data_IF_180238636618
#
_entry.id   IF_180238636618
#
_cell.length_a   1.000
_cell.length_b   1.000
_cell.length_c   1.000
_cell.angle_alpha   90.00
_cell.angle_beta   90.00
_cell.angle_gamma   90.00
#
_symmetry.space_group_name_H-M   'P 1'
#
loop_
_entity.id
_entity.type
_entity.pdbx_description
1 polymer ?
#
# COMPACT_ATOMS: atom_id res chain seq x y z
N UNK A 1 -12.64 -22.60 -9.78
CA UNK A 1 -12.64 -22.48 -8.02
C UNK A 1 -11.27 -22.84 -8.23
N UNK A 2 -10.90 -21.62 -6.93
CA UNK A 2 -9.60 -21.33 -6.58
C UNK A 2 -10.07 -21.88 -5.05
N UNK A 3 -9.20 -22.50 -4.29
CA UNK A 3 -9.35 -22.94 -2.79
C UNK A 3 -8.18 -22.22 -2.38
N UNK A 4 -8.23 -21.26 -1.59
CA UNK A 4 -7.71 -20.12 -0.72
C UNK A 4 -7.83 -20.30 1.17
N UNK A 5 -7.01 -21.12 1.36
CA UNK A 5 -6.72 -21.51 2.66
C UNK A 5 -6.96 -20.60 3.94
N UNK A 6 -7.81 -21.18 4.45
CA UNK A 6 -8.38 -20.06 6.02
C UNK A 6 -7.71 -20.07 6.68
N UNK A 7 -6.72 -20.47 7.34
CA UNK A 7 -5.48 -20.43 8.39
C UNK A 7 -4.74 -19.76 7.82
N UNK A 8 -4.04 -18.65 8.11
CA UNK A 8 -3.19 -17.94 7.99
C UNK A 8 -1.75 -18.32 7.76
N UNK A 9 -1.20 -19.38 8.07
CA UNK A 9 0.10 -20.30 7.62
C UNK A 9 -0.11 -20.80 6.30
N UNK A 10 -1.18 -21.35 6.47
CA UNK A 10 -1.01 -22.13 5.10
C UNK A 10 -1.81 -21.51 3.62
N UNK A 11 -2.38 -19.77 4.30
CA UNK A 11 -2.30 -19.34 3.05
C UNK A 11 -0.60 -18.33 2.93
N UNK A 12 -0.06 -18.40 3.67
CA UNK A 12 1.20 -17.12 3.40
C UNK A 12 2.05 -18.61 2.30
N UNK A 13 1.75 -19.85 2.87
CA UNK A 13 2.56 -21.01 1.79
C UNK A 13 1.57 -21.28 0.51
N UNK A 14 0.56 -20.82 0.37
CA UNK A 14 -0.25 -20.98 -0.74
C UNK A 14 0.23 -19.72 -1.41
N UNK A 15 0.45 -18.64 -0.94
CA UNK A 15 0.95 -17.64 -2.06
C UNK A 15 2.23 -17.71 -2.24
N UNK A 16 3.33 -18.39 -1.15
CA UNK A 16 4.59 -18.31 -1.43
C UNK A 16 4.38 -19.46 -2.94
N UNK A 17 4.30 -20.64 -3.24
CA UNK A 17 3.60 -21.64 -3.81
C UNK A 17 3.07 -21.03 -5.35
N UNK A 18 1.86 -20.55 -5.07
CA UNK A 18 1.30 -20.27 -6.46
C UNK A 18 2.02 -19.28 -6.94
N UNK A 19 2.95 -18.40 -6.42
CA UNK A 19 3.75 -16.76 -7.11
C UNK A 19 4.42 -17.75 -7.64
N UNK A 20 5.60 -18.27 -7.14
CA UNK A 20 6.47 -19.27 -7.51
C UNK A 20 6.14 -20.05 -8.92
N UNK A 21 5.08 -20.66 -8.82
CA UNK A 21 4.67 -21.48 -10.03
C UNK A 21 4.30 -20.18 -11.47
N UNK A 22 3.49 -19.46 -10.45
CA UNK A 22 3.13 -18.67 -12.00
C UNK A 22 4.98 -17.81 -12.27
N UNK A 23 5.54 -17.72 -11.61
CA UNK A 23 7.00 -16.72 -12.00
C UNK A 23 7.60 -18.04 -12.98
N UNK A 24 7.73 -19.42 -12.30
CA UNK A 24 8.31 -20.64 -13.48
C UNK A 24 7.78 -20.79 -15.03
N UNK A 25 6.48 -20.02 -15.03
CA UNK A 25 6.03 -20.39 -16.29
C UNK A 25 6.98 -19.32 -17.74
N UNK A 26 7.65 -19.91 -18.63
CA UNK A 26 8.71 -18.83 -19.39
C UNK A 26 7.88 -17.35 -20.33
N UNK A 27 7.88 -16.36 -19.77
CA UNK A 27 7.40 -15.39 -20.63
C UNK A 27 7.32 -14.99 -21.88
N UNK A 28 8.25 -15.79 -22.51
CA UNK A 28 8.86 -15.77 -23.80
C UNK A 28 8.31 -16.77 -24.44
N UNK A 29 7.36 -17.99 -24.19
CA UNK A 29 7.73 -18.94 -24.96
C UNK A 29 6.49 -19.90 -24.43
N UNK A 30 5.40 -19.13 -23.56
CA UNK A 30 4.08 -19.80 -22.92
C UNK A 30 3.29 -18.82 -23.59
N UNK A 31 2.11 -19.93 -24.12
CA UNK A 31 0.98 -19.20 -24.87
C UNK A 31 -0.58 -18.67 -23.73
N UNK A 32 -0.09 -18.32 -22.54
CA UNK A 32 -1.08 -18.46 -21.19
C UNK A 32 -1.64 -16.67 -21.52
N UNK A 33 -2.47 -16.73 -21.38
CA UNK A 33 -3.29 -15.48 -21.37
C UNK A 33 -2.61 -14.43 -20.05
N UNK A 34 -2.44 -14.75 -19.19
CA UNK A 34 -0.95 -13.83 -18.21
C UNK A 34 0.23 -15.22 -17.85
N UNK A 35 1.07 -14.24 -17.87
CA UNK A 35 2.70 -14.46 -17.90
C UNK A 35 3.10 -13.46 -16.52
N UNK A 36 4.25 -13.89 -16.00
CA UNK A 36 5.21 -13.06 -15.30
C UNK A 36 5.96 -11.70 -16.49
N UNK A 37 6.33 -10.72 -15.78
CA UNK A 37 7.69 -9.94 -16.69
C UNK A 37 8.98 -11.04 -16.38
N UNK A 38 9.52 -10.29 -17.23
CA UNK A 38 11.13 -11.22 -18.00
C UNK A 38 11.54 -11.15 -16.32
N UNK A 39 12.01 -9.85 -15.68
CA UNK A 39 13.00 -10.07 -14.74
C UNK A 39 12.59 -10.90 -13.41
N UNK A 40 11.03 -10.74 -13.24
CA UNK A 40 10.64 -11.78 -11.97
C UNK A 40 10.68 -13.59 -12.52
N UNK A 41 10.67 -13.38 -13.54
CA UNK A 41 10.83 -14.84 -14.20
C UNK A 41 11.87 -15.89 -12.79
N UNK A 42 11.38 -16.90 -12.53
CA UNK A 42 11.65 -18.17 -11.81
C UNK A 42 12.17 -17.65 -10.57
N UNK A 43 11.82 -16.49 -10.06
CA UNK A 43 12.07 -16.26 -8.72
C UNK A 43 11.63 -17.17 -7.69
N UNK A 44 12.31 -16.67 -6.48
CA UNK A 44 11.98 -17.27 -5.54
C UNK A 44 11.82 -16.55 -4.26
N UNK A 45 10.68 -16.73 -3.13
CA UNK A 45 10.62 -16.14 -1.77
C UNK A 45 11.78 -16.77 -0.97
N UNK A 46 12.16 -16.03 -0.57
CA UNK A 46 13.30 -16.09 1.09
C UNK A 46 12.46 -15.40 2.21
N UNK A 47 12.51 -16.07 3.34
CA UNK A 47 12.26 -16.20 4.35
C UNK A 47 13.10 -15.81 5.27
N UNK A 48 12.58 -14.78 6.58
CA UNK A 48 13.70 -15.09 7.89
C UNK A 48 13.43 -15.58 8.96
N UNK A 49 14.66 -16.68 9.78
CA UNK A 49 14.82 -16.64 10.65
C UNK A 49 13.89 -16.15 11.70
N UNK A 50 13.37 -17.20 12.99
CA UNK A 50 13.57 -16.08 14.16
C UNK A 50 14.74 -14.82 15.28
N UNK A 51 15.37 -15.14 14.67
CA UNK A 51 16.79 -14.55 15.25
C UNK A 51 17.18 -13.63 14.49
N UNK A 52 16.98 -13.24 13.22
CA UNK A 52 16.87 -12.31 12.16
C UNK A 52 16.04 -11.59 12.39
N UNK A 53 14.62 -11.68 12.99
CA UNK A 53 13.67 -10.85 13.04
C UNK A 53 13.68 -10.39 14.42
N UNK A 54 14.24 -10.77 15.14
CA UNK A 54 14.77 -10.36 16.47
C UNK A 54 15.83 -9.19 16.47
N UNK A 55 16.50 -9.73 15.52
CA UNK A 55 17.93 -8.64 15.72
C UNK A 55 17.37 -7.13 14.93
N UNK A 56 16.03 -7.94 13.83
CA UNK A 56 15.66 -6.56 13.17
C UNK A 56 14.96 -5.78 14.32
N UNK A 57 13.85 -6.10 14.78
CA UNK A 57 13.28 -5.43 15.73
C UNK A 57 14.42 -4.62 16.75
N UNK A 58 15.23 -5.14 17.31
CA UNK A 58 16.15 -4.41 17.95
C UNK A 58 17.05 -3.49 17.26
N UNK A 59 17.47 -3.56 15.95
CA UNK A 59 18.46 -2.40 14.96
C UNK A 59 17.60 -1.27 14.69
N UNK A 60 16.30 -1.50 14.72
CA UNK A 60 15.04 -0.55 14.29
C UNK A 60 14.15 0.06 15.62
N UNK A 61 14.44 -0.57 16.51
CA UNK A 61 13.17 -0.25 17.85
C UNK A 61 12.30 -0.20 17.79
N UNK A 62 11.47 -1.50 16.87
CA UNK A 62 10.18 -1.80 16.16
C UNK A 62 9.73 -3.29 16.71
N UNK A 63 8.51 -3.39 16.65
CA UNK A 63 8.28 -4.55 17.22
C UNK A 63 7.15 -5.08 16.19
N UNK A 64 7.28 -6.28 15.19
CA UNK A 64 5.98 -6.92 14.62
C UNK A 64 5.23 -7.32 15.15
N UNK A 65 3.62 -7.57 14.67
CA UNK A 65 2.89 -8.14 15.33
C UNK A 65 3.04 -9.94 14.91
N UNK A 66 2.40 -10.73 15.67
CA UNK A 66 2.62 -12.43 15.15
C UNK A 66 2.11 -12.34 13.79
N UNK A 67 1.35 -11.85 13.23
CA UNK A 67 0.80 -11.99 11.56
C UNK A 67 2.40 -11.43 10.86
N UNK A 68 2.49 -10.40 11.07
CA UNK A 68 3.58 -10.00 10.37
C UNK A 68 4.96 -10.49 10.48
N UNK A 69 5.41 -11.20 11.80
CA UNK A 69 6.12 -11.95 12.05
C UNK A 69 6.51 -13.07 10.90
N UNK A 70 5.56 -13.66 10.72
CA UNK A 70 5.00 -15.04 10.50
C UNK A 70 4.46 -14.95 8.56
N UNK A 71 4.25 -12.96 8.59
CA UNK A 71 5.02 -12.88 7.10
C UNK A 71 6.00 -13.06 6.27
N UNK A 72 7.00 -12.57 7.89
CA UNK A 72 8.36 -12.40 7.04
C UNK A 72 9.09 -13.65 7.25
N UNK A 73 9.10 -14.69 7.64
CA UNK A 73 9.22 -16.06 7.88
C UNK A 73 8.92 -16.51 6.43
N UNK A 74 8.10 -16.39 5.28
CA UNK A 74 7.28 -16.94 4.59
C UNK A 74 7.87 -16.02 2.87
N UNK A 75 7.86 -15.11 3.42
CA UNK A 75 7.19 -13.98 2.26
C UNK A 75 8.02 -12.76 2.27
N UNK A 76 9.07 -12.60 3.28
CA UNK A 76 9.54 -11.39 3.48
C UNK A 76 10.34 -10.76 2.02
N UNK A 77 11.02 -11.07 1.39
CA UNK A 77 11.59 -10.51 -0.12
C UNK A 77 11.48 -11.59 -1.17
N UNK A 78 12.22 -11.32 -2.29
CA UNK A 78 12.66 -12.30 -3.75
C UNK A 78 14.11 -12.74 -4.11
N UNK A 79 14.61 -13.24 -4.01
CA UNK A 79 16.45 -13.91 -4.61
C UNK A 79 16.58 -12.75 -6.11
N UNK A 80 15.73 -11.64 -5.67
CA UNK A 80 16.57 -10.66 -6.65
C UNK A 80 15.90 -9.48 -6.65
N UNK A 81 16.15 -8.29 -7.17
CA UNK A 81 15.52 -6.74 -7.43
C UNK A 81 15.23 -6.91 -8.95
N UNK A 82 14.06 -5.82 -9.23
CA UNK A 82 14.07 -5.22 -10.17
C UNK A 82 15.45 -4.48 -10.77
N UNK A 83 15.37 -4.50 -12.31
CA UNK A 83 16.59 -3.09 -12.29
C UNK A 83 15.71 -2.38 -13.45
N UNK A 84 15.55 -1.45 -13.17
CA UNK A 84 14.59 -0.39 -14.33
C UNK A 84 15.80 0.84 -14.71
N UNK A 85 15.62 0.69 -16.00
CA UNK A 85 16.26 1.70 -16.55
C UNK A 85 15.84 3.30 -16.83
N UNK A 86 16.64 4.40 -15.93
CA UNK A 86 15.85 5.52 -16.03
C UNK A 86 16.77 6.88 -16.74
N UNK A 87 16.61 7.68 -17.00
CA UNK A 87 17.52 9.05 -17.85
C UNK A 87 17.01 10.19 -16.69
N UNK A 88 18.08 10.98 -16.21
CA UNK A 88 17.86 12.36 -15.29
C UNK A 88 16.74 13.58 -16.15
N UNK A 89 16.82 13.00 -17.32
CA UNK A 89 16.14 14.26 -18.10
C UNK A 89 15.49 13.06 -19.28
N UNK A 90 14.77 13.53 -19.97
CA UNK A 90 14.09 13.49 -21.08
C UNK A 90 14.58 13.61 -21.99
N UNK A 91 16.14 14.31 -22.37
CA UNK A 91 17.01 14.18 -23.31
C UNK A 91 17.65 13.14 -24.21
N UNK A 92 17.60 12.86 -25.03
CA UNK A 92 18.08 11.49 -25.87
C UNK A 92 18.81 11.28 -25.91
N UNK A 93 20.03 12.21 -25.76
CA UNK A 93 21.09 11.30 -24.92
C UNK A 93 21.96 11.96 -23.55
N UNK A 94 20.97 11.58 -22.46
CA UNK A 94 21.01 11.64 -21.29
C UNK A 94 21.55 10.14 -20.65
N UNK A 95 22.22 10.09 -20.15
CA UNK A 95 22.91 9.13 -19.59
C UNK A 95 22.09 8.01 -18.89
N UNK A 96 21.79 6.85 -19.62
CA UNK A 96 20.87 5.85 -18.88
C UNK A 96 21.38 5.43 -17.43
N UNK A 97 20.79 5.67 -16.43
CA UNK A 97 20.95 4.94 -15.40
C UNK A 97 20.39 4.25 -14.75
N UNK A 98 20.78 2.61 -14.12
CA UNK A 98 19.88 1.48 -14.04
C UNK A 98 20.03 1.69 -12.49
N UNK A 99 18.67 1.40 -11.65
CA UNK A 99 18.78 1.22 -10.28
C UNK A 99 17.66 0.34 -10.15
N UNK A 100 18.02 -0.52 -8.88
CA UNK A 100 17.39 -1.58 -8.18
C UNK A 100 16.73 -1.25 -7.58
N UNK A 101 15.14 -1.82 -7.67
CA UNK A 101 13.65 -2.06 -6.84
C UNK A 101 13.65 -3.36 -6.06
N UNK A 102 13.94 -3.33 -5.17
CA UNK A 102 12.84 -4.28 -4.25
C UNK A 102 11.56 -4.86 -4.53
N UNK A 103 11.39 -6.17 -4.86
CA UNK A 103 9.99 -6.30 -4.65
C UNK A 103 9.02 -6.29 -3.35
N UNK A 104 9.86 -6.72 -2.51
CA UNK A 104 9.59 -6.36 -0.98
C UNK A 104 11.18 -6.18 -0.23
N UNK A 105 10.92 -4.88 0.85
CA UNK A 105 11.90 -4.57 1.87
C UNK A 105 12.44 -5.92 2.11
N UNK A 106 13.85 -6.15 1.70
CA UNK A 106 14.92 -6.92 2.25
C UNK A 106 15.24 -5.95 3.38
N UNK A 107 14.68 -6.47 4.74
CA UNK A 107 15.19 -5.56 6.30
C UNK A 107 16.11 -6.52 6.64
N UNK A 108 16.94 -7.11 5.79
CA UNK A 108 18.66 -7.13 6.11
C UNK A 108 19.66 -6.66 5.21
N UNK A 109 19.37 -6.11 3.98
CA UNK A 109 19.68 -5.46 3.10
C UNK A 109 19.62 -3.74 2.21
N UNK A 110 18.26 -4.01 2.43
CA UNK A 110 17.81 -2.52 2.24
C UNK A 110 17.82 -1.15 3.31
N UNK A 111 18.96 -1.14 3.87
CA UNK A 111 19.28 -0.23 5.11
C UNK A 111 18.49 1.42 4.53
N UNK A 112 19.22 1.67 3.26
CA UNK A 112 19.05 2.89 2.76
C UNK A 112 17.70 3.22 2.64
N UNK A 113 17.01 2.12 2.07
CA UNK A 113 15.92 2.42 1.27
C UNK A 113 14.65 2.26 2.44
N UNK A 114 14.81 1.45 3.90
CA UNK A 114 13.95 1.45 4.98
C UNK A 114 13.96 2.60 5.57
N UNK A 115 15.09 3.23 5.91
CA UNK A 115 15.83 4.39 6.90
C UNK A 115 14.67 5.66 5.80
N UNK A 116 14.59 5.76 4.29
CA UNK A 116 14.22 6.36 3.77
C UNK A 116 12.49 6.22 3.87
N UNK A 117 12.08 5.37 3.84
CA UNK A 117 10.07 4.77 3.53
C UNK A 117 10.04 5.01 5.17
N UNK A 118 10.74 5.00 6.23
CA UNK A 118 10.20 5.22 7.88
C UNK A 118 10.14 6.81 7.56
N UNK A 119 10.78 7.63 7.05
CA UNK A 119 10.48 9.03 7.08
C UNK A 119 9.10 9.54 6.15
N UNK A 120 9.25 8.21 5.13
CA UNK A 120 8.38 9.19 4.18
C UNK A 120 6.81 9.59 4.74
N UNK A 121 6.21 8.64 5.41
CA UNK A 121 4.41 9.24 5.73
C UNK A 121 4.59 10.08 6.45
N UNK A 122 5.80 10.53 7.85
CA UNK A 122 5.74 11.98 7.97
C UNK A 122 6.32 13.07 7.03
N UNK A 123 7.30 13.20 6.41
CA UNK A 123 8.12 14.05 5.95
C UNK A 123 7.06 14.46 4.51
N UNK A 124 6.18 13.62 3.75
CA UNK A 124 5.04 13.90 2.75
C UNK A 124 4.29 14.89 3.13
N UNK A 125 3.27 14.05 4.32
CA UNK A 125 2.01 14.26 4.73
C UNK A 125 1.91 16.03 5.77
N UNK A 126 3.59 16.08 6.00
CA UNK A 126 3.84 17.72 6.28
C UNK A 126 3.94 18.46 5.42
N UNK A 127 4.22 18.12 3.86
CA UNK A 127 4.28 18.99 2.76
C UNK A 127 2.87 19.40 2.65
N UNK A 128 1.67 18.39 2.53
CA UNK A 128 0.57 18.75 2.20
C UNK A 128 -0.07 19.64 3.20
N UNK A 129 0.21 19.46 4.63
CA UNK A 129 -0.81 20.24 5.84
C UNK A 129 0.56 21.75 5.41
N UNK A 130 1.53 21.81 5.59
CA UNK A 130 1.88 23.38 5.25
C UNK A 130 2.04 23.82 4.17
N UNK A 131 1.78 22.92 2.70
CA UNK A 131 1.78 23.22 1.31
C UNK A 131 0.70 23.59 1.01
N UNK A 132 0.38 23.34 -0.22
CA UNK A 132 -0.40 24.00 -1.35
C UNK A 132 -1.84 23.23 -0.72
N UNK A 133 -1.80 22.07 -0.42
CA UNK A 133 -2.60 21.37 -0.11
C UNK A 133 -3.15 21.59 1.03
N UNK A 134 -2.85 22.20 1.77
CA UNK A 134 -3.87 23.03 3.24
C UNK A 134 -4.60 22.24 3.99
N UNK A 135 -3.87 20.46 4.36
CA UNK A 135 -4.41 19.59 4.78
C UNK A 135 -4.80 19.57 6.50
N UNK A 136 -5.89 19.52 7.05
CA UNK A 136 -6.29 20.27 8.08
C UNK A 136 -7.04 19.33 8.34
N UNK A 137 -6.84 18.61 9.81
CA UNK A 137 -8.35 17.71 10.43
C UNK A 137 -8.77 18.75 11.65
N UNK A 138 -9.98 18.45 11.45
CA UNK A 138 -11.14 18.76 12.41
C UNK A 138 -10.47 18.82 13.47
N UNK A 139 -10.15 17.30 14.02
CA UNK A 139 -9.50 17.18 15.54
C UNK A 139 -8.64 18.39 15.72
N UNK A 140 -7.53 18.87 14.72
CA UNK A 140 -6.55 19.84 15.27
C UNK A 140 -6.95 21.10 15.65
N UNK A 141 -8.65 21.16 15.40
CA UNK A 141 -9.19 23.12 16.10
C UNK A 141 -9.00 23.41 14.47
N UNK A 142 -8.83 25.43 14.72
CA UNK A 142 -7.96 26.09 13.96
C UNK A 142 -6.95 26.05 13.56
N UNK A 143 -6.84 26.45 12.49
CA UNK A 143 -5.20 26.33 11.59
C UNK A 143 -4.65 27.53 12.03
N UNK A 144 -3.78 27.33 12.80
CA UNK A 144 -2.62 28.52 13.10
C UNK A 144 -2.14 29.04 11.60
N UNK A 145 -1.96 30.63 11.91
CA UNK A 145 -1.01 31.23 10.86
C UNK A 145 0.85 30.64 11.51
N UNK A 146 1.00 30.82 11.87
CA UNK A 146 2.58 30.04 12.47
C UNK A 146 2.94 28.49 11.86
N UNK A 147 3.38 28.73 10.71
CA UNK A 147 4.32 27.46 10.33
C UNK A 147 4.79 26.78 11.29
N UNK A 148 5.63 27.18 12.08
CA UNK A 148 6.11 26.46 13.26
C UNK A 148 5.12 25.79 14.73
N UNK A 149 4.17 26.52 14.52
CA UNK A 149 2.50 26.02 15.34
C UNK A 149 1.72 24.97 14.38
N UNK A 150 1.78 24.85 13.37
CA UNK A 150 1.58 24.02 12.24
C UNK A 150 2.22 22.41 12.35
N UNK A 151 3.53 22.73 12.33
CA UNK A 151 4.35 21.55 12.15
C UNK A 151 4.63 21.08 13.67
N UNK A 152 4.69 21.67 15.05
CA UNK A 152 3.95 21.57 16.37
C UNK A 152 2.55 20.39 16.55
N UNK A 153 1.72 21.05 15.93
CA UNK A 153 0.20 20.35 16.02
C UNK A 153 0.42 18.57 15.32
N UNK A 154 1.30 18.96 13.99
CA UNK A 154 1.15 17.68 13.31
C UNK A 154 2.10 16.82 14.02
N UNK A 155 3.51 17.09 14.47
CA UNK A 155 4.21 16.43 15.08
C UNK A 155 3.91 16.08 16.01
N UNK A 156 2.94 16.42 17.14
CA UNK A 156 2.74 15.73 18.44
C UNK A 156 0.95 14.87 18.31
N UNK A 157 0.69 15.29 16.70
CA UNK A 157 -0.53 14.30 16.37
C UNK A 157 -0.05 13.09 15.94
N UNK A 158 0.89 13.04 14.92
CA UNK A 158 1.68 11.63 14.23
C UNK A 158 2.39 10.96 15.28
N UNK A 159 3.14 11.50 16.45
CA UNK A 159 3.36 10.89 17.63
C UNK A 159 2.57 10.02 18.59
N UNK A 160 0.92 10.15 18.13
CA UNK A 160 0.32 9.27 18.96
C UNK A 160 -0.48 8.67 17.75
N UNK A 161 -0.04 8.33 16.33
CA UNK A 161 -0.18 7.58 15.77
C UNK A 161 -0.36 5.81 15.81
N UNK A 162 -0.88 4.68 15.61
CA UNK A 162 -0.49 3.67 15.60
C UNK A 162 1.06 3.38 15.10
N UNK A 163 2.10 2.67 15.46
CA UNK A 163 3.38 2.51 14.26
C UNK A 163 2.62 1.92 13.45
N UNK A 164 3.55 2.26 11.94
CA UNK A 164 3.50 1.63 11.01
C UNK A 164 4.79 1.09 10.39
N UNK A 165 4.48 -0.07 9.69
CA UNK A 165 6.23 -1.00 9.16
C UNK A 165 5.86 -1.09 8.14
N UNK A 166 6.97 -0.53 6.98
CA UNK A 166 6.80 -0.48 5.38
C UNK A 166 6.94 -2.40 5.16
N UNK A 167 6.07 -2.49 3.90
CA UNK A 167 6.16 -3.44 3.42
C UNK A 167 6.96 -3.80 1.91
N UNK A 168 6.78 -3.14 0.98
CA UNK A 168 6.85 -2.66 -0.13
C UNK A 168 6.36 -1.02 -0.57
N UNK A 169 7.42 -0.34 -1.95
CA UNK A 169 6.51 0.76 -2.31
C UNK A 169 6.68 1.35 -0.81
N UNK A 170 5.18 2.18 -0.92
CA UNK A 170 4.43 2.77 -0.27
C UNK A 170 3.50 2.09 0.39
N UNK A 171 3.72 0.88 0.93
CA UNK A 171 2.57 -0.05 1.80
C UNK A 171 3.53 -0.07 2.95
N UNK A 172 2.26 0.04 3.92
CA UNK A 172 3.00 0.25 5.44
C UNK A 172 1.40 -0.34 6.36
N UNK A 173 1.79 -1.57 7.09
CA UNK A 173 1.09 -1.93 8.19
C UNK A 173 1.04 -1.50 9.13
N UNK A 174 -0.38 -1.12 10.06
CA UNK A 174 -0.53 -0.57 11.07
C UNK A 174 0.11 -1.83 12.02
N UNK A 175 1.02 -1.66 12.82
CA UNK A 175 1.28 -2.58 13.73
C UNK A 175 1.14 -2.49 15.22
N UNK A 176 0.04 -2.37 15.71
CA UNK A 176 -0.48 -2.30 16.93
C UNK A 176 -0.81 -3.81 17.21
N UNK A 177 -0.37 -4.45 18.25
CA UNK A 177 -1.14 -5.52 18.45
C UNK A 177 -2.99 -5.19 19.61
N UNK A 178 -3.41 -4.28 19.72
CA UNK A 178 -4.19 -3.59 20.47
C UNK A 178 -5.68 -3.82 19.97
N UNK A 179 -4.94 -3.46 18.12
CA UNK A 179 -6.35 -3.37 17.15
C UNK A 179 -6.32 -4.59 16.77
N UNK A 180 -7.95 -4.53 16.87
CA UNK A 180 -9.30 -5.90 15.76
C UNK A 180 -8.60 -5.95 14.59
N UNK A 181 -8.43 -4.95 13.92
CA UNK A 181 -7.95 -5.12 12.79
C UNK A 181 -6.43 -3.87 12.37
N UNK A 182 -5.54 -4.46 11.50
CA UNK A 182 -4.25 -4.34 11.45
C UNK A 182 -4.02 -4.12 9.41
N UNK A 183 -4.86 -3.17 9.48
CA UNK A 183 -4.77 -2.58 7.64
C UNK A 183 -3.18 -2.12 7.23
N UNK A 184 -3.72 -2.17 6.13
CA UNK A 184 -1.93 -1.98 4.88
C UNK A 184 -2.47 -0.84 4.65
N UNK A 185 -1.95 0.03 4.51
CA UNK A 185 -2.15 1.27 4.14
C UNK A 185 -1.74 1.66 2.89
N UNK A 186 -1.97 2.40 2.28
CA UNK A 186 -1.03 2.92 0.65
C UNK A 186 -1.29 4.14 1.66
N UNK A 187 0.37 5.01 1.43
CA UNK A 187 0.36 6.17 2.08
C UNK A 187 1.48 7.17 1.09
N UNK A 188 0.95 8.42 0.44
CA UNK A 188 1.30 8.74 -0.94
C UNK A 188 0.73 10.82 -0.28
N UNK A 189 1.74 10.77 0.87
CA UNK A 189 1.33 12.15 1.11
C UNK A 189 0.12 11.80 2.28
N UNK A 190 -0.83 13.04 2.02
CA UNK A 190 -1.95 12.46 2.82
C UNK A 190 -3.22 11.82 2.07
N UNK A 191 -2.88 11.77 0.84
CA UNK A 191 -3.82 10.80 -0.07
C UNK A 191 -3.31 9.54 0.80
N UNK A 192 -4.43 8.77 1.31
CA UNK A 192 -3.92 7.42 2.28
C UNK A 192 -5.61 6.39 1.62
N UNK A 193 -5.24 5.16 1.47
CA UNK A 193 -6.34 3.92 1.34
C UNK A 193 -5.98 3.19 2.09
N UNK A 194 -6.47 2.53 2.75
CA UNK A 194 -6.61 1.16 2.58
C UNK A 194 -6.50 0.22 2.04
N UNK A 195 -5.04 -0.21 1.57
CA UNK A 195 -5.29 -1.52 0.58
C UNK A 195 -5.38 -2.98 0.85
N UNK A 196 -5.62 -2.64 1.89
CA UNK A 196 -6.07 -4.20 2.38
C UNK A 196 -6.35 -3.96 4.02
N UNK A 197 -7.47 -4.42 4.51
CA UNK A 197 -8.01 -4.62 5.66
C UNK A 197 -7.05 -5.50 7.16
N UNK A 198 -6.23 -6.46 6.22
CA UNK A 198 -5.36 -7.59 7.08
C UNK A 198 -4.56 -7.85 6.04
N UNK A 199 -3.27 -8.34 6.13
CA UNK A 199 -2.78 -9.24 4.96
C UNK A 199 -3.27 -9.83 3.99
N UNK A 200 -4.37 -10.66 4.44
CA UNK A 200 -4.99 -11.83 3.53
C UNK A 200 -5.62 -11.10 2.55
N UNK A 201 -6.09 -9.98 2.42
CA UNK A 201 -6.57 -9.03 1.55
C UNK A 201 -5.44 -8.04 1.03
N UNK A 202 -4.66 -7.74 1.66
CA UNK A 202 -3.23 -7.30 1.39
C UNK A 202 -3.00 -8.19 0.05
N UNK A 203 -2.33 -9.25 0.59
CA UNK A 203 -1.25 -10.08 -0.36
C UNK A 203 -2.52 -10.50 -1.74
N UNK A 204 -3.37 -10.68 -1.69
CA UNK A 204 -4.38 -10.93 -3.17
C UNK A 204 -4.59 -9.62 -3.68
N UNK A 205 -4.30 -8.46 -3.17
CA UNK A 205 -4.37 -7.46 -3.54
C UNK A 205 -3.34 -7.00 -4.42
N UNK A 206 -1.82 -6.64 -3.72
CA UNK A 206 -0.62 -6.11 -3.69
C UNK A 206 0.04 -7.59 -4.85
N UNK A 207 -0.70 -9.09 -4.51
CA UNK A 207 -0.20 -10.14 -5.45
C UNK A 207 -1.30 -10.51 -6.62
N UNK A 208 -2.17 -9.62 -6.99
CA UNK A 208 -3.40 -10.35 -7.93
C UNK A 208 -2.62 -10.73 -8.95
N UNK A 209 -1.81 -9.84 -9.69
CA UNK A 209 -1.02 -10.38 -11.32
C UNK A 209 -0.10 -11.64 -10.88
N UNK A 210 0.75 -11.90 -10.41
CA UNK A 210 1.44 -12.59 -9.88
C UNK A 210 0.88 -14.12 -9.00
N UNK A 211 -0.34 -13.99 -8.77
CA UNK A 211 -1.00 -14.89 -8.23
C UNK A 211 -1.97 -16.07 -9.57
N UNK A 212 -2.25 -15.16 -10.72
CA UNK A 212 -3.09 -15.65 -11.51
C UNK A 212 -4.48 -16.06 -10.92
N UNK A 213 -4.97 -14.82 -10.44
CA UNK A 213 -6.23 -14.85 -9.51
C UNK A 213 -7.44 -14.22 -10.55
N UNK A 214 -6.93 -14.40 -11.57
CA UNK A 214 -7.89 -13.65 -12.90
C UNK A 214 -8.20 -14.28 -14.04
N UNK A 215 -9.57 -14.10 -14.61
CA UNK A 215 -9.29 -14.46 -16.04
C UNK A 215 -9.77 -13.20 -17.08
N UNK A 216 -9.52 -13.42 -17.80
CA UNK A 216 -9.56 -12.21 -18.96
C UNK A 216 -11.13 -12.67 -19.78
N UNK A 217 -12.38 -11.56 -19.62
CA UNK A 217 -13.47 -11.25 -19.93
C UNK A 217 -13.55 -10.19 -21.12
N UNK A 218 -14.06 -10.71 -22.48
CA UNK A 218 -14.22 -9.79 -23.17
C UNK A 218 -15.30 -8.70 -23.11
N UNK A 219 -14.98 -6.98 -22.98
CA UNK A 219 -16.49 -6.13 -22.60
C UNK A 219 -16.82 -5.73 -23.93
N UNK A 220 -17.65 -6.18 -24.41
CA UNK A 220 -18.55 -5.55 -25.65
C UNK A 220 -18.60 -3.99 -25.45
N UNK A 221 -18.06 -2.63 -24.65
CA UNK A 221 -18.75 -1.60 -24.67
C UNK A 221 -17.48 -1.08 -24.79
N UNK A 222 -16.31 -1.82 -24.68
CA UNK A 222 -14.49 -1.08 -24.22
C UNK A 222 -14.27 -2.13 -25.70
N UNK A 223 -14.79 -2.62 -26.21
CA UNK A 223 -14.07 -3.82 -27.56
C UNK A 223 -12.31 -4.27 -26.82
N UNK A 224 -12.34 -4.63 -25.41
CA UNK A 224 -11.10 -5.02 -25.10
C UNK A 224 -11.37 -6.20 -23.80
N UNK A 225 -10.28 -6.73 -23.53
CA UNK A 225 -10.81 -7.88 -22.37
C UNK A 225 -10.09 -7.34 -21.28
N UNK A 226 -10.52 -7.62 -20.32
CA UNK A 226 -10.66 -6.90 -18.89
C UNK A 226 -10.32 -8.03 -17.92
N UNK A 227 -9.08 -7.97 -16.98
CA UNK A 227 -9.13 -8.94 -16.54
C UNK A 227 -10.09 -8.89 -15.23
N UNK A 228 -10.97 -9.92 -14.81
CA UNK A 228 -12.04 -10.28 -13.78
C UNK A 228 -11.88 -11.06 -12.92
N UNK A 229 -11.74 -11.02 -11.85
CA UNK A 229 -11.66 -11.91 -10.42
C UNK A 229 -12.35 -12.95 -10.46
N UNK A 230 -11.52 -14.35 -9.59
CA UNK A 230 -12.67 -15.14 -9.79
C UNK A 230 -13.40 -14.79 -8.14
N UNK A 231 -14.45 -15.54 -8.72
CA UNK A 231 -15.36 -15.33 -7.44
C UNK A 231 -15.49 -15.38 -6.12
N UNK A 232 -14.67 -16.12 -6.02
CA UNK A 232 -14.12 -16.87 -4.67
C UNK A 232 -13.41 -15.57 -3.93
N UNK A 233 -12.42 -14.85 -4.70
CA UNK A 233 -11.23 -13.67 -4.13
C UNK A 233 -11.73 -12.55 -4.48
N UNK A 234 -13.18 -12.41 -5.22
CA UNK A 234 -13.96 -11.64 -5.14
C UNK A 234 -14.93 -11.00 -3.68
N UNK A 235 -15.45 -11.81 -3.34
CA UNK A 235 -15.98 -12.41 -2.35
C UNK A 235 -15.21 -12.27 -0.88
N UNK A 236 -13.76 -12.14 -0.93
CA UNK A 236 -13.09 -12.16 0.46
C UNK A 236 -13.34 -10.79 0.06
N UNK A 237 -12.49 -9.51 -1.07
CA UNK A 237 -12.71 -8.14 -0.82
C UNK A 237 -14.16 -7.49 -0.81
N UNK A 238 -15.24 -8.27 -0.92
CA UNK A 238 -16.07 -7.36 -0.86
C UNK A 238 -16.47 -7.71 0.77
N UNK A 239 -16.19 -8.73 1.41
CA UNK A 239 -16.56 -9.03 2.80
C UNK A 239 -15.73 -7.99 4.06
N UNK A 240 -13.95 -8.08 2.96
CA UNK A 240 -12.93 -7.13 3.82
C UNK A 240 -13.38 -5.41 3.68
N UNK A 241 -13.92 -5.30 2.64
CA UNK A 241 -14.20 -3.66 2.42
C UNK A 241 -15.57 -3.28 2.61
N UNK A 242 -16.37 -4.61 3.15
CA UNK A 242 -18.08 -3.84 3.88
C UNK A 242 -17.39 -3.21 5.06
N UNK A 243 -18.51 -2.16 4.81
CA UNK A 243 -18.99 -0.55 5.70
C UNK A 243 -19.38 -1.73 7.20
N UNK A 244 -18.17 -1.85 8.34
CA UNK A 244 -18.18 -2.14 9.57
C UNK A 244 -17.61 -0.89 10.93
N UNK A 245 -18.54 -0.57 11.89
CA UNK A 245 -18.37 0.27 12.55
C UNK A 245 -16.61 -0.07 13.47
N UNK A 246 -16.65 -1.29 13.54
CA UNK A 246 -15.46 -1.72 14.23
C UNK A 246 -14.02 -1.84 13.30
N UNK A 247 -14.25 -1.28 12.00
CA UNK A 247 -13.03 -1.16 11.59
C UNK A 247 -12.54 0.19 11.45
N UNK A 248 -11.74 0.48 12.95
CA UNK A 248 -11.20 1.41 13.17
C UNK A 248 -9.91 1.64 13.31
N UNK A 249 -9.16 3.05 12.79
CA UNK A 249 -7.63 2.81 12.79
C UNK A 249 -7.78 4.32 13.24
N UNK A 250 -7.39 3.80 14.81
CA UNK A 250 -6.72 5.73 15.39
C UNK A 250 -6.28 6.56 14.79
N UNK A 251 -6.60 7.79 15.15
CA UNK A 251 -5.59 8.96 14.34
C UNK A 251 -5.85 8.86 13.25
N UNK A 252 -5.39 7.79 12.03
CA UNK A 252 -5.08 7.54 10.61
C UNK A 252 -6.84 7.88 9.70
N UNK A 253 -7.95 7.21 10.70
CA UNK A 253 -8.92 7.14 10.02
C UNK A 253 -9.64 8.76 9.62
N UNK A 254 -9.28 9.88 10.15
CA UNK A 254 -9.28 11.00 10.27
C UNK A 254 -8.67 11.52 9.26
N UNK A 255 -7.40 11.40 8.93
CA UNK A 255 -6.48 11.67 8.01
C UNK A 255 -6.95 10.84 6.27
N UNK A 256 -6.99 9.31 6.54
CA UNK A 256 -7.44 8.59 5.17
C UNK A 256 -9.10 9.36 4.73
N UNK A 257 -9.81 10.14 5.88
CA UNK A 257 -11.01 10.81 5.21
C UNK A 257 -11.30 12.14 4.80
N UNK A 258 -10.11 12.37 4.92
CA UNK A 258 -10.42 14.04 4.36
C UNK A 258 -9.93 13.90 2.88
N UNK A 259 -9.72 12.97 2.00
CA UNK A 259 -9.49 13.11 0.64
C UNK A 259 -10.73 11.81 0.52
N UNK A 260 -11.70 12.00 -0.58
CA UNK A 260 -12.35 10.98 -1.28
C UNK A 260 -11.64 9.40 -1.08
N UNK A 261 -11.15 9.52 -1.80
CA UNK A 261 -10.11 8.57 -2.15
C UNK A 261 -10.16 7.38 -0.76
N UNK A 262 -10.44 7.96 0.20
CA UNK A 262 -10.02 7.39 0.95
C UNK A 262 -10.95 6.46 2.10
N UNK A 263 -12.48 6.87 1.31
CA UNK A 263 -13.79 6.66 1.77
C UNK A 263 -14.16 5.27 1.27
N UNK A 264 -13.86 4.74 0.33
CA UNK A 264 -14.77 3.44 -0.04
C UNK A 264 -13.40 2.51 0.62
N UNK A 265 -12.59 3.00 1.56
CA UNK A 265 -11.64 1.88 2.00
C UNK A 265 -12.73 1.35 3.06
N UNK A 266 -13.25 2.03 3.80
CA UNK A 266 -14.44 2.05 4.57
C UNK A 266 -15.77 1.72 4.45
N UNK A 267 -15.96 1.36 2.87
CA UNK A 267 -17.16 0.65 2.52
C UNK A 267 -18.23 2.05 2.74
N UNK A 268 -17.84 3.46 2.62
CA UNK A 268 -18.55 4.38 3.16
C UNK A 268 -18.64 5.56 1.68
N UNK A 269 -19.93 6.10 0.84
CA UNK A 269 -19.99 7.14 0.46
C UNK A 269 -19.28 8.41 0.55
N UNK A 270 -18.69 9.28 0.02
CA UNK A 270 -18.01 10.03 0.44
C UNK A 270 -19.00 11.61 0.20
N UNK A 271 -19.10 12.63 0.75
CA UNK A 271 -20.25 13.64 1.02
C UNK A 271 -19.81 14.67 -0.18
N UNK A 272 -20.96 14.92 -1.06
CA UNK A 272 -21.36 15.56 -2.50
C UNK A 272 -20.94 14.49 -3.59
N UNK A 273 -20.85 12.93 -3.90
CA UNK A 273 -20.70 12.07 -4.74
C UNK A 273 -22.39 12.03 -5.61
N UNK A 274 -22.46 13.80 -6.82
CA UNK A 274 -23.26 12.76 -7.51
C UNK A 274 -22.43 12.50 -8.71
N UNK A 275 -23.17 11.83 -9.71
CA UNK A 275 -22.61 10.98 -10.74
C UNK A 275 -21.31 12.21 -11.56
N UNK A 276 -20.26 11.72 -11.25
CA UNK A 276 -19.53 12.78 -11.98
C UNK A 276 -18.61 11.62 -12.93
N UNK A 277 -18.42 11.50 -13.61
CA UNK A 277 -17.50 10.89 -14.76
C UNK A 277 -15.75 11.28 -14.91
N UNK A 278 -15.25 12.00 -13.82
CA UNK A 278 -13.73 12.37 -13.36
C UNK A 278 -13.56 12.31 -11.45
N UNK A 279 -12.31 11.33 -11.52
CA UNK A 279 -12.03 10.52 -10.47
C UNK A 279 -11.08 11.84 -9.86
N UNK A 280 -11.66 13.06 -9.53
CA UNK A 280 -10.62 13.93 -8.90
C UNK A 280 -10.60 13.64 -7.10
N UNK A 281 -9.38 13.75 -6.67
CA UNK A 281 -9.09 13.74 -5.43
C UNK A 281 -9.60 14.97 -5.10
N UNK A 282 -10.53 15.12 -3.76
CA UNK A 282 -10.75 16.40 -3.71
C UNK A 282 -11.41 15.98 -2.01
N UNK A 283 -10.91 17.05 -1.63
CA UNK A 283 -11.26 17.39 0.32
C UNK A 283 -12.58 17.00 0.28
N UNK A 284 -12.84 16.25 1.85
CA UNK A 284 -14.68 16.03 2.28
C UNK A 284 -14.54 16.64 3.11
N UNK A 285 -13.27 17.96 3.51
CA UNK A 285 -13.48 18.43 4.82
C UNK A 285 -12.56 19.86 4.17
N UNK A 286 -13.34 20.78 4.33
CA UNK A 286 -12.08 22.09 4.48
C UNK A 286 -12.84 23.02 5.58
N UNK A 287 -11.86 23.71 6.81
CA UNK A 287 -12.42 24.01 7.74
C UNK A 287 -13.27 25.51 7.15
N UNK A 288 -12.61 26.63 6.15
CA UNK A 288 -12.63 27.79 5.84
C UNK A 288 -13.73 27.81 4.48
N UNK A 289 -14.38 26.61 4.17
CA UNK A 289 -15.42 26.25 3.18
C UNK A 289 -15.22 27.17 1.54
N UNK A 290 -13.62 27.45 1.19
CA UNK A 290 -13.88 28.25 0.48
C UNK A 290 -12.72 27.89 -0.51
N UNK A 291 -11.81 27.27 -0.77
CA UNK A 291 -11.10 26.09 -1.53
C UNK A 291 -11.28 24.31 -1.55
N UNK A 292 -12.29 24.36 -2.32
CA UNK A 292 -12.10 22.87 -2.79
C UNK A 292 -11.31 22.13 -3.61
N UNK A 293 -9.77 22.95 -3.99
CA UNK A 293 -9.19 22.81 -4.92
C UNK A 293 -8.57 21.28 -4.74
N UNK A 294 -8.65 20.57 -6.25
CA UNK A 294 -7.82 18.96 -6.23
C UNK A 294 -6.92 18.55 -5.50
N UNK A 295 -6.38 17.31 -5.08
CA UNK A 295 -5.27 17.24 -4.06
C UNK A 295 -3.99 18.05 -5.26
N UNK A 296 -3.13 17.99 -5.44
CA UNK A 296 -1.85 18.57 -5.69
C UNK A 296 -0.56 17.39 -5.60
N UNK A 297 -0.42 16.67 -6.19
CA UNK A 297 1.01 15.43 -6.32
C UNK A 297 2.01 16.46 -6.25
N UNK A 298 3.05 16.36 -5.02
CA UNK A 298 3.70 16.50 -5.33
C UNK A 298 5.06 15.31 -5.77
N UNK A 299 6.07 16.36 -6.70
CA UNK A 299 6.95 15.59 -7.44
C UNK A 299 8.06 15.01 -6.15
N UNK A 300 7.67 13.43 -5.62
CA UNK A 300 8.54 13.15 -4.83
C UNK A 300 9.12 11.72 -5.53
#
# INVERSE_FOLDING_TARGET
MIEIPKDFTEFLYWVKERTELFWSIDPQTSENDFVCEDWIYGAKWIGLTEKEIDAIEIKYAIKFTEEHRSFLKILHTIDRKERREYTETFEEDAPKLIKEFPFFYNWMEDETEIKKIFSWPFDTMLEDVAGNNQVWLKSWGNKPNSEIEIKKIYSEWFQKTPAILPLTGYRFVISDPNLRHRPVLSIYGSDIIVFGWNFRSYLLNELQEHLNISKLVYDEEYDCYDPILFNEVQEIFDEDYKHDESKIIPYWQEMILIWNSGWDSFGLKYPGEEDSEAYLIIKTYTPDSKDNSPLTFNAF
#
